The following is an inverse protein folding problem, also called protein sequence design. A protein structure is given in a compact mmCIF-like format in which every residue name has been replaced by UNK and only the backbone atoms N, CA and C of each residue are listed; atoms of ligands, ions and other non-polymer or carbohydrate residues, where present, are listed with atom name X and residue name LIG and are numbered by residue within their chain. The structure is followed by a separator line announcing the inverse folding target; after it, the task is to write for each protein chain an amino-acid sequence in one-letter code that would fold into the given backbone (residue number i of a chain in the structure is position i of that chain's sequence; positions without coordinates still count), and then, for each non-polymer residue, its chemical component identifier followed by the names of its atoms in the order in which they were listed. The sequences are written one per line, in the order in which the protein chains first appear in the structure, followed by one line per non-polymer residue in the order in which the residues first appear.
data_IF_645719166973
#
_entry.id   IF_645719166973
#
_cell.length_a   1.000
_cell.length_b   1.000
_cell.length_c   1.000
_cell.angle_alpha   90.00
_cell.angle_beta   90.00
_cell.angle_gamma   90.00
#
_symmetry.space_group_name_H-M   'P 1'
#
loop_
_entity.id
_entity.type
_entity.pdbx_description
1 polymer ?
#
# COMPACT_ATOMS: atom_id res chain seq x y z
N UNK A 1 42.98 46.00 34.13
CA UNK A 1 42.91 47.10 34.64
C UNK A 1 43.03 47.73 34.02
N UNK A 2 42.04 48.95 32.90
CA UNK A 2 42.80 50.07 32.61
C UNK A 2 42.64 51.77 32.69
N UNK A 3 43.12 52.55 32.82
CA UNK A 3 43.05 53.84 33.86
C UNK A 3 43.23 54.61 32.70
N UNK A 4 41.86 55.77 32.37
CA UNK A 4 42.07 56.57 31.46
C UNK A 4 41.48 57.98 31.99
N UNK A 5 42.44 59.00 31.80
CA UNK A 5 42.10 60.55 32.05
C UNK A 5 41.18 61.28 31.12
N UNK A 6 40.11 61.49 31.64
CA UNK A 6 38.98 62.57 30.93
C UNK A 6 39.02 63.51 31.49
N UNK A 7 37.83 64.32 30.47
CA UNK A 7 37.68 65.92 31.35
C UNK A 7 35.73 65.77 31.01
N UNK A 8 35.07 65.68 32.53
CA UNK A 8 33.97 66.25 31.72
C UNK A 8 33.19 66.98 32.77
N UNK A 9 32.41 68.17 31.76
CA UNK A 9 32.20 69.43 32.56
C UNK A 9 33.31 70.15 32.87
N UNK A 10 34.07 70.33 31.97
CA UNK A 10 35.58 70.97 32.81
C UNK A 10 36.00 70.30 33.78
N UNK A 11 35.98 69.12 34.33
CA UNK A 11 36.85 68.42 35.79
C UNK A 11 37.52 67.75 35.40
N UNK A 12 38.80 67.32 35.20
CA UNK A 12 39.84 66.21 35.37
C UNK A 12 39.30 65.14 36.19
N UNK A 13 39.13 64.03 35.22
CA UNK A 13 39.02 62.47 36.31
C UNK A 13 39.60 61.52 35.81
N UNK A 14 40.21 60.67 36.62
CA UNK A 14 40.79 59.39 35.75
C UNK A 14 39.93 58.22 36.46
N UNK A 15 39.73 57.34 35.23
CA UNK A 15 38.34 56.75 34.83
C UNK A 15 39.59 55.15 35.52
N UNK A 16 38.86 54.51 36.34
CA UNK A 16 39.56 52.94 36.24
C UNK A 16 38.45 52.31 36.09
N UNK A 17 39.11 50.88 34.98
CA UNK A 17 37.71 49.84 34.63
C UNK A 17 38.35 48.47 34.22
N UNK A 18 37.41 47.48 34.07
CA UNK A 18 37.97 46.26 33.55
C UNK A 18 37.74 46.30 31.87
N UNK A 19 36.84 47.13 31.20
CA UNK A 19 36.87 47.42 29.63
C UNK A 19 37.99 48.59 29.28
N UNK A 20 37.88 48.32 27.94
CA UNK A 20 39.10 48.82 27.74
C UNK A 20 39.26 50.08 26.76
N UNK A 21 40.52 50.64 26.86
CA UNK A 21 40.55 52.69 27.06
C UNK A 21 39.61 53.41 25.73
N UNK A 22 39.01 52.62 24.92
CA UNK A 22 37.78 53.38 24.05
C UNK A 22 36.62 53.59 24.60
N UNK A 23 36.27 52.22 25.24
CA UNK A 23 34.89 52.30 25.64
C UNK A 23 34.91 52.93 27.02
N UNK A 24 35.74 53.21 27.93
CA UNK A 24 35.90 54.29 29.02
C UNK A 24 36.03 55.83 27.96
N UNK A 25 36.91 55.94 27.81
CA UNK A 25 36.58 57.34 26.57
C UNK A 25 35.12 57.67 26.12
N UNK A 26 34.56 56.72 25.88
CA UNK A 26 33.23 56.73 25.15
C UNK A 26 32.15 56.66 26.29
N UNK A 27 32.05 56.27 27.06
CA UNK A 27 31.40 56.24 28.59
C UNK A 27 31.54 58.10 29.25
N UNK A 28 32.66 58.41 29.02
CA UNK A 28 33.37 59.81 29.53
C UNK A 28 32.71 60.73 28.51
N UNK A 29 33.14 60.40 27.18
CA UNK A 29 32.58 61.59 26.18
C UNK A 29 30.85 61.58 26.19
N UNK A 30 29.78 60.05 26.56
CA UNK A 30 28.20 60.23 26.55
C UNK A 30 28.22 60.95 27.47
N UNK A 31 28.51 61.05 29.25
CA UNK A 31 28.42 61.79 30.11
C UNK A 31 28.38 63.20 30.04
N UNK A 32 29.52 63.47 29.53
CA UNK A 32 29.91 64.89 29.31
C UNK A 32 29.30 65.64 27.93
N UNK A 33 28.14 64.77 27.06
CA UNK A 33 27.80 65.72 26.40
C UNK A 33 26.18 65.94 26.68
N UNK A 34 25.68 64.54 27.86
CA UNK A 34 24.57 64.43 28.72
C UNK A 34 24.21 66.09 29.03
N UNK A 35 25.51 66.27 30.42
CA UNK A 35 25.80 66.65 31.37
C UNK A 35 25.53 68.62 30.77
N UNK A 36 26.46 68.65 29.13
CA UNK A 36 26.13 69.73 28.45
C UNK A 36 24.57 70.30 28.06
N UNK A 37 24.27 68.81 27.53
CA UNK A 37 22.68 69.27 27.12
C UNK A 37 21.70 69.99 27.91
N UNK A 38 21.92 69.09 29.25
CA UNK A 38 20.90 69.77 30.66
C UNK A 38 21.43 70.94 31.18
N UNK A 39 22.49 71.06 31.10
CA UNK A 39 23.41 72.82 31.31
C UNK A 39 22.97 73.35 30.46
N UNK A 40 22.99 73.42 29.29
CA UNK A 40 22.95 74.00 28.22
C UNK A 40 21.42 74.37 28.12
N UNK A 41 20.06 73.74 28.34
CA UNK A 41 18.63 73.69 28.46
C UNK A 41 18.18 74.53 29.10
N UNK A 42 18.76 74.44 30.31
CA UNK A 42 18.67 75.21 31.77
C UNK A 42 19.96 75.72 32.43
N UNK A 43 20.21 76.91 32.48
CA UNK A 43 21.26 77.74 32.65
C UNK A 43 21.18 78.38 34.11
N UNK A 44 19.93 78.16 35.09
CA UNK A 44 19.85 78.22 36.38
C UNK A 44 19.93 77.10 37.03
N UNK A 45 20.66 76.31 36.39
CA UNK A 45 20.63 74.68 37.30
C UNK A 45 22.26 75.02 37.47
N UNK A 46 22.47 74.32 39.11
CA UNK A 46 23.65 74.52 39.32
C UNK A 46 24.89 72.91 38.35
N UNK A 47 25.94 72.63 38.66
CA UNK A 47 26.27 71.92 38.13
C UNK A 47 26.03 70.59 38.94
N UNK A 48 26.13 70.44 40.27
CA UNK A 48 25.45 69.72 41.23
C UNK A 48 24.70 69.63 40.53
N UNK A 49 23.37 69.73 40.58
CA UNK A 49 22.06 69.38 40.20
C UNK A 49 21.66 68.88 38.69
N UNK A 50 22.44 69.17 37.59
CA UNK A 50 22.94 69.15 36.35
C UNK A 50 23.21 67.62 36.17
N UNK A 51 24.31 67.33 36.77
CA UNK A 51 24.62 65.87 36.97
C UNK A 51 24.01 65.21 37.57
N UNK A 52 23.20 65.67 38.75
CA UNK A 52 22.16 64.51 39.27
C UNK A 52 21.35 64.30 38.42
N UNK A 53 20.27 65.54 37.88
CA UNK A 53 19.71 65.15 36.44
C UNK A 53 20.10 64.45 35.33
N UNK A 54 21.00 64.42 35.09
CA UNK A 54 22.03 63.56 34.12
C UNK A 54 21.61 61.98 34.74
N UNK A 55 22.42 61.88 35.59
CA UNK A 55 22.65 60.61 36.48
C UNK A 55 20.78 59.88 36.52
N UNK A 56 20.19 60.93 36.85
CA UNK A 56 18.73 59.89 36.48
C UNK A 56 18.27 59.81 35.64
N UNK A 57 18.11 60.43 34.70
CA UNK A 57 17.77 60.01 33.01
C UNK A 57 19.08 59.49 32.39
N UNK A 58 20.27 59.02 32.50
CA UNK A 58 21.01 57.59 32.36
C UNK A 58 20.46 56.28 32.81
N UNK A 59 20.12 56.69 34.45
CA UNK A 59 19.45 55.48 35.02
C UNK A 59 18.07 55.72 34.29
N UNK A 60 17.39 55.93 34.08
CA UNK A 60 16.03 56.14 33.66
C UNK A 60 16.27 55.14 31.69
N UNK A 61 17.04 55.73 31.09
CA UNK A 61 17.26 54.66 29.98
C UNK A 61 18.19 53.72 30.35
N UNK A 62 18.77 53.10 30.94
CA UNK A 62 19.02 51.80 31.54
C UNK A 62 17.67 51.18 31.79
N UNK A 63 16.89 51.47 32.89
CA UNK A 63 16.12 50.50 33.48
C UNK A 63 15.43 50.52 31.76
N UNK A 64 15.43 51.22 30.93
CA UNK A 64 14.19 51.34 29.62
C UNK A 64 14.76 50.32 28.98
N UNK A 65 16.16 50.42 28.44
CA UNK A 65 17.21 48.94 27.85
C UNK A 65 16.99 47.70 28.60
N UNK A 66 16.57 47.50 29.87
CA UNK A 66 17.31 46.56 30.76
C UNK A 66 15.58 45.74 30.22
N UNK A 67 14.35 46.58 30.61
CA UNK A 67 13.00 46.31 30.14
C UNK A 67 12.73 45.56 28.72
N UNK A 68 13.83 46.31 27.61
CA UNK A 68 13.78 46.00 26.36
C UNK A 68 13.81 44.63 26.06
N UNK A 69 15.29 44.62 26.63
CA UNK A 69 16.38 43.27 26.85
C UNK A 69 15.26 41.85 27.25
N UNK A 70 14.83 42.22 28.17
CA UNK A 70 13.68 41.44 28.78
C UNK A 70 12.41 40.72 27.94
N UNK A 71 12.17 41.85 27.19
CA UNK A 71 10.89 41.87 26.21
C UNK A 71 11.64 40.98 25.01
N UNK A 72 12.61 41.08 24.34
CA UNK A 72 13.25 40.13 23.79
C UNK A 72 14.01 39.08 24.08
N UNK A 73 14.67 39.11 24.95
CA UNK A 73 14.56 37.68 25.64
C UNK A 73 13.24 36.57 25.83
N UNK A 74 11.90 37.05 25.94
CA UNK A 74 11.19 36.69 26.26
C UNK A 74 10.42 36.37 24.64
N UNK A 75 10.50 36.95 23.21
CA UNK A 75 10.48 37.35 22.22
C UNK A 75 11.07 36.18 21.53
N UNK A 76 12.71 35.88 22.00
CA UNK A 76 13.36 34.46 21.47
C UNK A 76 13.24 33.31 22.01
N UNK A 77 12.77 33.63 23.04
CA UNK A 77 12.06 32.02 24.01
C UNK A 77 11.25 31.50 23.11
N UNK A 78 10.05 32.30 23.06
CA UNK A 78 8.99 31.78 22.29
C UNK A 78 9.20 31.54 21.02
N UNK A 79 9.91 32.52 20.02
CA UNK A 79 10.13 31.62 18.55
C UNK A 79 11.34 30.97 18.47
N UNK A 80 12.05 30.43 19.84
CA UNK A 80 13.15 29.26 19.68
C UNK A 80 11.92 28.05 19.64
N UNK A 81 11.24 27.52 20.66
CA UNK A 81 9.99 27.25 21.18
C UNK A 81 9.45 26.85 19.98
N UNK A 82 9.10 27.89 19.13
CA UNK A 82 8.12 27.68 17.52
C UNK A 82 9.14 27.08 16.73
N UNK A 83 10.41 27.23 16.72
CA UNK A 83 11.39 26.61 15.72
C UNK A 83 11.63 25.32 15.82
N UNK A 84 11.93 24.62 17.10
CA UNK A 84 11.62 23.50 17.58
C UNK A 84 10.34 22.60 17.31
N UNK A 85 9.57 23.20 17.50
CA UNK A 85 7.90 22.35 16.80
C UNK A 85 8.04 22.15 15.86
N UNK A 86 8.16 23.20 15.23
CA UNK A 86 8.48 23.39 13.33
C UNK A 86 9.45 22.36 12.76
N UNK A 87 10.77 22.37 13.18
CA UNK A 87 11.46 21.38 13.20
C UNK A 87 11.20 19.48 13.59
N UNK A 88 10.32 19.03 14.65
CA UNK A 88 9.94 18.10 14.62
C UNK A 88 8.77 17.65 13.53
N UNK A 89 7.88 18.55 13.46
CA UNK A 89 6.68 18.65 12.38
C UNK A 89 7.29 18.07 10.85
N UNK A 90 8.04 19.00 10.79
CA UNK A 90 9.34 18.63 9.36
C UNK A 90 9.45 17.38 9.39
N UNK A 91 10.29 16.53 10.35
CA UNK A 91 10.27 15.64 10.62
C UNK A 91 9.55 14.44 10.32
N UNK A 92 8.56 14.53 11.08
CA UNK A 92 6.82 13.86 10.90
C UNK A 92 6.63 13.36 9.59
N UNK A 93 6.33 15.05 8.73
CA UNK A 93 6.32 14.93 7.82
C UNK A 93 6.82 14.22 6.90
N UNK A 94 8.25 14.41 6.68
CA UNK A 94 9.42 13.66 5.92
C UNK A 94 9.17 12.41 6.15
N UNK A 95 8.71 11.28 7.33
CA UNK A 95 8.33 10.39 7.58
C UNK A 95 7.56 9.91 6.85
N UNK A 96 5.98 10.73 6.78
CA UNK A 96 4.90 10.43 6.21
C UNK A 96 4.99 10.32 4.61
N UNK A 97 5.33 11.34 4.22
CA UNK A 97 6.17 11.42 2.56
C UNK A 97 6.68 10.06 2.32
N UNK A 98 7.81 9.46 2.91
CA UNK A 98 8.83 8.24 2.94
C UNK A 98 7.93 6.87 2.51
N UNK A 99 7.03 6.76 3.85
CA UNK A 99 6.09 6.03 3.94
C UNK A 99 4.83 5.66 3.17
N UNK A 100 4.26 7.03 2.69
CA UNK A 100 3.10 6.63 1.46
C UNK A 100 3.97 6.66 0.25
N UNK A 101 5.11 7.51 0.18
CA UNK A 101 5.87 6.95 -1.39
C UNK A 101 6.37 5.34 -1.72
N UNK A 102 6.56 4.67 -0.12
CA UNK A 102 7.26 3.56 -0.28
C UNK A 102 5.63 2.06 -0.34
N UNK A 103 4.32 2.61 0.23
CA UNK A 103 3.23 2.42 -0.46
C UNK A 103 2.75 2.20 -1.49
N UNK A 104 2.78 3.13 -1.99
CA UNK A 104 2.46 3.54 -3.61
C UNK A 104 3.48 2.72 -4.82
N UNK A 105 4.35 2.60 -3.95
CA UNK A 105 5.49 1.98 -4.95
C UNK A 105 5.41 0.29 -5.24
N UNK A 106 4.84 -0.27 -3.63
CA UNK A 106 4.35 -1.47 -3.91
C UNK A 106 2.91 -1.84 -4.32
N UNK A 107 2.26 -0.73 -4.25
CA UNK A 107 1.01 -0.96 -5.02
C UNK A 107 1.29 -0.65 -6.54
N UNK A 108 1.97 0.11 -7.26
CA UNK A 108 2.48 -0.14 -8.57
C UNK A 108 3.02 -1.65 -8.95
N UNK A 109 3.65 -1.99 -8.09
CA UNK A 109 4.22 -3.04 -8.49
C UNK A 109 3.36 -4.66 -8.09
N UNK A 110 2.21 -3.72 -7.79
CA UNK A 110 1.28 -5.49 -7.87
C UNK A 110 0.20 -5.36 -9.05
N UNK A 111 -0.36 -4.22 -9.05
CA UNK A 111 -1.02 -3.51 -10.41
C UNK A 111 -0.05 -4.20 -11.87
N UNK A 112 1.47 -3.57 -11.76
CA UNK A 112 2.25 -4.27 -12.74
C UNK A 112 2.09 -5.64 -13.03
N UNK A 113 2.28 -6.54 -11.74
CA UNK A 113 1.92 -7.87 -11.98
C UNK A 113 0.68 -8.20 -12.39
N UNK A 114 -0.56 -7.24 -11.76
CA UNK A 114 -1.85 -7.88 -12.66
C UNK A 114 -1.84 -8.09 -13.92
N UNK A 115 -1.40 -6.46 -14.44
CA UNK A 115 -0.97 -6.29 -16.08
C UNK A 115 -0.74 -7.16 -16.49
N UNK A 116 0.40 -7.82 -16.25
CA UNK A 116 1.33 -8.73 -16.87
C UNK A 116 0.33 -9.89 -17.22
N UNK A 117 -0.11 -10.60 -16.14
CA UNK A 117 -0.95 -12.05 -16.26
C UNK A 117 -2.26 -11.54 -17.29
N UNK A 118 -2.90 -10.07 -16.81
CA UNK A 118 -4.12 -10.18 -18.17
C UNK A 118 -3.53 -10.18 -19.56
N UNK A 119 -2.71 -9.80 -19.67
CA UNK A 119 -1.70 -9.48 -21.03
C UNK A 119 -1.71 -10.86 -21.56
N UNK A 120 -1.17 -11.88 -20.77
CA UNK A 120 -0.80 -13.23 -21.00
C UNK A 120 -2.03 -13.51 -21.15
N UNK A 121 -3.51 -13.59 -20.03
CA UNK A 121 -4.96 -14.14 -20.88
C UNK A 121 -5.09 -13.88 -22.09
N UNK A 122 -5.09 -12.41 -22.07
CA UNK A 122 -5.63 -11.52 -23.39
C UNK A 122 -5.06 -12.54 -25.01
N UNK A 123 -3.66 -12.51 -24.86
CA UNK A 123 -3.13 -13.35 -25.69
C UNK A 123 -3.49 -15.10 -25.94
N UNK A 124 -3.73 -15.62 -24.87
CA UNK A 124 -4.58 -16.94 -24.78
C UNK A 124 -5.90 -16.93 -25.92
N UNK A 125 -6.60 -15.87 -24.80
CA UNK A 125 -7.99 -15.49 -25.28
C UNK A 125 -7.76 -15.08 -27.38
N UNK A 126 -7.00 -14.59 -27.49
CA UNK A 126 -6.86 -14.43 -29.00
C UNK A 126 -6.27 -15.43 -29.74
N UNK A 127 -5.70 -16.54 -29.20
CA UNK A 127 -5.28 -17.84 -30.01
C UNK A 127 -6.83 -18.77 -29.80
N UNK A 128 -7.19 -19.03 -28.48
CA UNK A 128 -8.44 -19.59 -28.93
C UNK A 128 -9.63 -18.80 -29.75
N UNK A 129 -10.13 -17.64 -29.83
CA UNK A 129 -10.88 -16.80 -31.01
C UNK A 129 -10.20 -17.54 -32.38
N UNK A 130 -9.32 -17.17 -32.48
CA UNK A 130 -8.49 -17.69 -34.31
C UNK A 130 -8.76 -18.79 -34.44
N UNK A 131 -8.70 -20.34 -33.35
CA UNK A 131 -8.95 -21.26 -33.62
C UNK A 131 -10.10 -21.46 -33.81
N UNK A 132 -11.15 -20.88 -33.06
CA UNK A 132 -12.52 -21.21 -33.21
C UNK A 132 -13.25 -21.01 -34.65
N UNK A 133 -12.30 -20.12 -35.38
CA UNK A 133 -12.57 -19.62 -36.65
C UNK A 133 -11.87 -19.92 -37.91
N UNK A 134 -11.16 -20.90 -37.07
CA UNK A 134 -10.64 -22.22 -38.19
C UNK A 134 -11.30 -23.52 -37.93
N UNK A 135 -11.80 -24.02 -37.15
CA UNK A 135 -12.66 -25.40 -36.30
C UNK A 135 -14.17 -24.49 -37.09
N UNK A 136 -14.66 -23.27 -36.96
CA UNK A 136 -15.84 -23.23 -37.60
C UNK A 136 -16.20 -23.43 -39.34
N UNK A 137 -15.03 -22.96 -40.05
CA UNK A 137 -14.56 -23.31 -41.29
C UNK A 137 -14.80 -24.82 -41.56
N UNK A 138 -13.89 -25.19 -40.72
CA UNK A 138 -13.84 -26.91 -41.07
C UNK A 138 -15.27 -27.72 -40.90
N UNK A 139 -16.34 -27.09 -39.91
CA UNK A 139 -17.71 -27.58 -39.69
C UNK A 139 -18.21 -27.71 -40.58
N UNK A 140 -18.10 -26.28 -41.64
CA UNK A 140 -19.14 -25.99 -42.37
C UNK A 140 -18.99 -26.40 -43.81
N UNK A 141 -17.55 -26.89 -44.27
CA UNK A 141 -16.68 -27.54 -44.58
C UNK A 141 -17.68 -29.53 -44.89
N UNK A 142 -17.25 -30.04 -43.59
CA UNK A 142 -17.47 -31.61 -43.34
C UNK A 142 -19.15 -31.00 -43.38
N UNK A 143 -19.98 -30.23 -43.25
CA UNK A 143 -21.74 -30.18 -43.13
C UNK A 143 -22.02 -29.85 -44.26
N UNK A 144 -20.97 -29.36 -45.81
CA UNK A 144 -21.25 -29.62 -46.93
C UNK A 144 -21.26 -30.75 -47.57
N UNK A 145 -20.20 -31.19 -47.56
CA UNK A 145 -19.70 -32.70 -47.83
C UNK A 145 -20.70 -33.83 -47.86
N UNK A 146 -20.75 -33.64 -46.32
CA UNK A 146 -21.72 -34.47 -45.52
C UNK A 146 -23.36 -34.48 -46.41
N UNK A 147 -23.85 -32.99 -46.76
CA UNK A 147 -24.90 -33.52 -48.01
C UNK A 147 -25.11 -33.29 -49.04
N UNK A 148 -23.54 -33.49 -49.66
CA UNK A 148 -23.48 -33.94 -51.06
C UNK A 148 -23.47 -35.27 -51.06
N UNK A 149 -23.10 -36.34 -49.96
CA UNK A 149 -22.31 -37.49 -49.38
C UNK A 149 -24.09 -38.08 -49.84
N UNK A 150 -25.13 -37.17 -48.79
CA UNK A 150 -26.81 -37.32 -48.70
C UNK A 150 -27.46 -37.60 -49.98
N UNK A 151 -27.07 -36.78 -50.70
CA UNK A 151 -27.85 -36.72 -51.78
C UNK A 151 -27.27 -37.76 -52.68
N UNK A 152 -26.02 -38.16 -53.10
CA UNK A 152 -25.61 -39.57 -53.41
C UNK A 152 -25.69 -40.82 -53.37
N UNK A 153 -26.07 -40.82 -51.93
CA UNK A 153 -26.77 -42.18 -51.11
C UNK A 153 -28.38 -42.02 -51.72
N UNK A 154 -28.94 -41.09 -51.47
CA UNK A 154 -30.10 -40.68 -51.84
C UNK A 154 -30.38 -41.49 -53.64
N UNK A 155 -29.39 -40.77 -54.34
CA UNK A 155 -29.53 -41.07 -55.81
C UNK A 155 -29.17 -43.00 -56.25
N UNK A 156 -28.22 -43.23 -55.25
CA UNK A 156 -28.21 -44.69 -55.66
C UNK A 156 -29.01 -45.59 -54.96
N UNK A 157 -29.64 -45.06 -53.90
CA UNK A 157 -30.34 -45.81 -53.25
C UNK A 157 -31.88 -46.00 -54.26
N UNK A 158 -32.27 -45.17 -54.95
CA UNK A 158 -33.14 -45.09 -56.04
C UNK A 158 -32.73 -45.98 -57.23
N UNK A 159 -31.36 -45.98 -57.59
CA UNK A 159 -31.18 -47.12 -58.99
C UNK A 159 -30.64 -48.44 -58.38
N UNK A 160 -30.66 -48.63 -56.75
CA UNK A 160 -31.00 -49.82 -56.62
C UNK A 160 -32.07 -50.61 -56.63
N UNK A 161 -33.04 -49.53 -56.02
CA UNK A 161 -34.78 -49.59 -55.92
C UNK A 161 -34.76 -50.29 -57.48
N UNK A 162 -34.59 -49.38 -58.66
CA UNK A 162 -34.97 -49.70 -60.06
C UNK A 162 -34.13 -51.00 -60.00
N UNK A 163 -33.13 -51.77 -60.23
CA UNK A 163 -32.50 -52.84 -60.57
C UNK A 163 -33.48 -53.96 -59.70
N UNK A 164 -33.64 -53.86 -58.26
CA UNK A 164 -34.08 -54.51 -57.77
C UNK A 164 -35.84 -55.16 -58.39
N UNK A 165 -36.69 -53.59 -58.90
CA UNK A 165 -38.10 -54.14 -59.56
C UNK A 165 -37.74 -54.52 -60.91
N UNK A 166 -36.50 -54.53 -61.37
CA UNK A 166 -36.17 -54.98 -62.83
C UNK A 166 -35.76 -56.76 -62.32
N UNK A 167 -35.18 -56.97 -61.52
CA UNK A 167 -35.00 -58.69 -61.17
C UNK A 167 -36.00 -59.01 -60.80
N UNK A 168 -36.95 -58.66 -59.90
CA UNK A 168 -38.57 -59.26 -59.60
C UNK A 168 -39.21 -59.74 -60.94
N UNK A 169 -38.96 -58.78 -62.20
CA UNK A 169 -39.62 -58.61 -63.74
C UNK A 169 -38.66 -60.00 -64.24
N UNK A 170 -37.62 -59.72 -63.94
CA UNK A 170 -36.78 -61.28 -64.24
C UNK A 170 -37.37 -62.39 -63.87
N UNK A 171 -37.38 -62.52 -62.54
CA UNK A 171 -37.73 -63.65 -61.88
C UNK A 171 -39.05 -63.63 -62.18
N UNK A 172 -39.57 -63.16 -62.65
CA UNK A 172 -41.30 -63.49 -63.02
C UNK A 172 -41.39 -64.15 -63.92
N UNK A 173 -40.69 -63.53 -65.20
CA UNK A 173 -40.34 -64.39 -66.83
C UNK A 173 -39.98 -65.18 -66.45
N UNK A 174 -38.86 -65.84 -65.29
CA UNK A 174 -38.59 -67.29 -65.55
C UNK A 174 -39.13 -68.05 -64.83
N UNK A 175 -40.22 -67.93 -63.68
CA UNK A 175 -40.78 -68.33 -63.39
C UNK A 175 -41.91 -69.15 -64.14
N UNK A 176 -42.42 -67.99 -65.19
CA UNK A 176 -43.42 -68.30 -66.60
C UNK A 176 -42.84 -69.40 -67.38
N UNK A 177 -40.97 -69.34 -68.10
CA UNK A 177 -40.47 -69.53 -68.70
C UNK A 177 -40.36 -71.50 -68.00
N UNK A 178 -39.79 -71.17 -66.65
CA UNK A 178 -40.11 -72.58 -65.87
C UNK A 178 -41.17 -73.53 -65.68
N UNK A 179 -42.47 -72.50 -66.00
CA UNK A 179 -43.68 -73.36 -65.93
C UNK A 179 -44.05 -73.73 -67.59
N UNK A 180 -43.44 -72.89 -68.41
CA UNK A 180 -43.78 -73.41 -69.86
C UNK A 180 -43.04 -74.59 -69.98
N UNK A 181 -41.69 -74.68 -69.80
CA UNK A 181 -40.69 -75.76 -69.65
C UNK A 181 -41.36 -77.03 -68.74
N UNK A 182 -42.05 -76.85 -67.84
CA UNK A 182 -42.96 -78.31 -67.37
C UNK A 182 -44.14 -78.16 -68.12
N UNK A 183 -44.51 -77.63 -69.16
CA UNK A 183 -45.65 -78.38 -70.04
C UNK A 183 -45.43 -79.18 -71.12
N UNK A 184 -44.30 -79.60 -70.93
CA UNK A 184 -43.41 -80.35 -72.11
C UNK A 184 -42.35 -81.61 -72.01
N UNK A 185 -42.21 -82.09 -70.81
CA UNK A 185 -41.27 -83.19 -71.00
C UNK A 185 -42.03 -84.22 -69.74
N UNK A 186 -42.45 -85.08 -69.62
CA UNK A 186 -42.71 -86.15 -68.72
C UNK A 186 -41.47 -87.32 -68.75
N UNK A 187 -40.59 -86.81 -67.13
CA UNK A 187 -39.69 -87.71 -66.65
C UNK A 187 -39.25 -88.84 -67.22
N UNK A 188 -37.69 -88.50 -66.50
CA UNK A 188 -37.16 -89.74 -65.92
C UNK A 188 -36.00 -89.68 -65.38
N UNK A 189 -35.87 -89.90 -63.91
CA UNK A 189 -35.63 -89.83 -62.79
C UNK A 189 -33.81 -90.16 -62.76
N UNK A 190 -33.27 -88.78 -62.45
CA UNK A 190 -31.88 -88.62 -61.78
C UNK A 190 -31.19 -87.51 -60.52
N UNK A 191 -32.45 -86.87 -60.21
CA UNK A 191 -31.76 -85.65 -59.63
C UNK A 191 -32.47 -85.48 -57.86
N UNK A 192 -32.62 -86.74 -56.98
CA UNK A 192 -33.44 -86.52 -55.92
C UNK A 192 -32.39 -86.95 -55.11
N UNK A 193 -31.07 -87.25 -55.20
CA UNK A 193 -29.80 -87.60 -54.93
C UNK A 193 -28.66 -86.69 -54.72
N UNK A 194 -29.08 -85.83 -56.12
CA UNK A 194 -28.10 -85.24 -56.55
C UNK A 194 -28.73 -83.66 -55.72
N UNK A 195 -29.79 -83.53 -55.68
CA UNK A 195 -30.07 -81.96 -54.80
C UNK A 195 -30.01 -82.38 -53.32
N UNK A 196 -29.73 -83.35 -52.49
CA UNK A 196 -29.67 -83.23 -51.23
C UNK A 196 -28.22 -82.79 -51.03
N UNK A 197 -27.42 -83.64 -52.14
CA UNK A 197 -26.02 -83.35 -51.62
C UNK A 197 -25.47 -82.11 -52.04
N UNK A 198 -26.29 -81.25 -53.28
CA UNK A 198 -25.75 -79.54 -53.57
C UNK A 198 -26.53 -78.93 -52.53
N UNK A 199 -27.43 -79.14 -51.90
CA UNK A 199 -28.11 -78.51 -50.74
C UNK A 199 -27.21 -78.25 -49.05
N UNK A 200 -26.70 -79.33 -49.13
CA UNK A 200 -25.93 -79.91 -48.12
C UNK A 200 -24.35 -79.21 -48.14
N UNK A 201 -23.75 -79.24 -49.75
CA UNK A 201 -22.78 -78.27 -49.96
C UNK A 201 -22.83 -77.31 -50.29
N UNK A 202 -24.06 -76.39 -50.51
CA UNK A 202 -24.13 -74.77 -50.19
C UNK A 202 -24.55 -74.46 -48.93
N UNK A 203 -25.02 -74.95 -47.80
CA UNK A 203 -25.17 -74.93 -46.33
C UNK A 203 -23.77 -74.88 -45.65
N UNK A 204 -22.85 -75.89 -46.15
CA UNK A 204 -21.77 -75.58 -45.53
C UNK A 204 -20.76 -74.56 -45.91
N UNK A 205 -20.82 -74.26 -47.67
CA UNK A 205 -20.17 -72.75 -48.19
C UNK A 205 -20.06 -71.66 -47.20
N UNK A 206 -22.08 -71.20 -47.02
CA UNK A 206 -22.72 -70.55 -46.30
C UNK A 206 -22.10 -70.72 -44.63
N UNK A 207 -21.71 -72.08 -44.05
CA UNK A 207 -21.40 -71.78 -42.80
C UNK A 207 -19.76 -71.72 -42.62
N UNK A 208 -19.34 -71.82 -44.17
CA UNK A 208 -17.66 -71.30 -44.28
C UNK A 208 -17.28 -69.83 -44.11
N UNK A 209 -18.65 -69.35 -44.81
CA UNK A 209 -18.06 -67.64 -44.95
C UNK A 209 -18.45 -67.52 -43.57
N UNK A 210 -19.76 -67.64 -42.87
CA UNK A 210 -20.05 -66.84 -41.76
C UNK A 210 -19.21 -67.34 -40.65
N UNK A 211 -18.27 -68.56 -40.69
CA UNK A 211 -17.24 -68.68 -39.56
C UNK A 211 -15.82 -68.06 -39.79
N UNK A 212 -15.52 -67.39 -41.05
CA UNK A 212 -14.40 -66.40 -41.72
C UNK A 212 -14.94 -65.40 -41.66
N UNK A 213 -16.08 -65.03 -41.66
CA UNK A 213 -16.88 -63.49 -41.49
C UNK A 213 -16.71 -63.48 -39.89
N UNK A 214 -16.99 -64.52 -38.76
CA UNK A 214 -16.99 -64.13 -37.68
C UNK A 214 -15.85 -64.50 -36.79
N UNK A 215 -14.84 -65.18 -37.66
CA UNK A 215 -13.18 -64.52 -36.91
C UNK A 215 -12.75 -63.53 -37.32
N UNK A 216 -13.26 -62.59 -38.32
CA UNK A 216 -12.47 -61.73 -38.18
C UNK A 216 -13.00 -60.62 -37.62
N UNK A 217 -14.18 -60.64 -37.20
CA UNK A 217 -14.65 -60.07 -36.21
C UNK A 217 -13.76 -60.36 -34.95
N UNK A 218 -13.99 -61.29 -34.71
CA UNK A 218 -13.48 -61.60 -33.51
C UNK A 218 -11.69 -61.02 -33.72
N UNK A 219 -10.96 -61.10 -34.69
CA UNK A 219 -9.96 -60.40 -34.66
C UNK A 219 -10.12 -58.94 -34.67
N UNK A 220 -10.89 -58.42 -35.52
CA UNK A 220 -11.02 -57.08 -35.14
C UNK A 220 -11.12 -56.49 -33.32
N UNK A 221 -11.88 -57.36 -32.79
CA UNK A 221 -12.25 -57.14 -31.52
C UNK A 221 -11.01 -57.44 -30.50
N UNK A 222 -10.32 -58.41 -31.08
CA UNK A 222 -8.76 -58.71 -30.23
C UNK A 222 -8.34 -57.49 -30.31
N UNK A 223 -7.97 -57.06 -31.68
CA UNK A 223 -6.95 -55.46 -31.86
C UNK A 223 -7.69 -54.32 -30.89
N UNK A 224 -9.14 -53.93 -30.83
CA UNK A 224 -9.55 -53.34 -30.24
C UNK A 224 -9.05 -53.26 -28.87
N UNK A 225 -9.20 -54.93 -28.29
CA UNK A 225 -8.61 -55.26 -26.64
C UNK A 225 -7.71 -54.73 -26.50
N UNK A 226 -6.51 -54.99 -27.24
CA UNK A 226 -5.38 -54.73 -27.14
C UNK A 226 -4.74 -53.38 -27.09
N UNK A 227 -5.16 -52.55 -27.72
CA UNK A 227 -5.03 -51.10 -27.75
C UNK A 227 -6.01 -50.64 -27.09
N UNK A 228 -6.94 -50.88 -25.89
CA UNK A 228 -7.30 -49.97 -24.82
C UNK A 228 -7.05 -50.73 -23.69
N UNK A 229 -5.79 -51.79 -24.09
CA UNK A 229 -5.05 -52.44 -22.98
C UNK A 229 -3.92 -51.69 -22.76
N UNK A 230 -3.26 -51.25 -23.62
CA UNK A 230 -2.19 -50.29 -24.06
C UNK A 230 -2.38 -48.69 -23.60
N UNK A 231 -3.41 -48.57 -23.82
CA UNK A 231 -4.23 -47.57 -23.53
C UNK A 231 -4.63 -47.10 -22.11
N UNK A 232 -4.77 -48.37 -21.59
CA UNK A 232 -4.85 -48.07 -20.05
C UNK A 232 -3.27 -48.45 -19.03
N UNK A 233 -2.56 -49.22 -19.69
CA UNK A 233 -1.00 -49.33 -19.10
C UNK A 233 -0.52 -47.64 -19.12
N UNK A 234 -0.66 -46.91 -20.01
CA UNK A 234 -0.43 -45.48 -20.25
C UNK A 234 -0.83 -44.30 -19.46
N UNK A 235 -2.12 -44.74 -19.22
CA UNK A 235 -3.18 -43.92 -18.16
C UNK A 235 -2.21 -44.70 -16.40
N UNK A 236 -2.29 -45.63 -16.55
CA UNK A 236 -1.51 -46.52 -14.88
C UNK A 236 -0.03 -45.24 -14.79
N UNK A 237 1.00 -45.30 -15.81
CA UNK A 237 1.73 -44.98 -15.45
C UNK A 237 1.84 -42.90 -15.15
N UNK A 238 1.09 -43.06 -16.13
CA UNK A 238 0.43 -41.22 -15.70
C UNK A 238 0.28 -40.96 -14.56
N UNK A 239 -0.79 -42.03 -13.86
CA UNK A 239 -1.30 -42.03 -12.32
C UNK A 239 -0.15 -41.54 -11.67
N UNK A 240 0.66 -42.68 -12.44
CA UNK A 240 1.49 -42.99 -10.84
C UNK A 240 2.70 -41.76 -10.41
N UNK A 241 3.21 -41.26 -12.04
CA UNK A 241 3.87 -40.17 -12.08
C UNK A 241 2.97 -39.14 -11.15
N UNK A 242 1.96 -38.65 -11.58
CA UNK A 242 1.20 -37.47 -10.81
C UNK A 242 1.06 -37.67 -9.27
N UNK A 243 1.21 -39.12 -8.98
CA UNK A 243 1.11 -39.00 -7.73
C UNK A 243 2.32 -38.96 -6.98
N UNK A 244 3.72 -38.86 -7.97
CA UNK A 244 4.69 -38.79 -7.40
C UNK A 244 4.76 -37.02 -7.40
N UNK A 245 4.48 -36.34 -8.30
CA UNK A 245 4.56 -35.03 -8.07
C UNK A 245 3.63 -34.31 -6.75
N UNK A 246 2.59 -34.98 -7.20
CA UNK A 246 1.70 -34.57 -6.16
C UNK A 246 2.04 -34.64 -4.63
N UNK A 247 2.86 -35.28 -4.46
CA UNK A 247 3.92 -35.84 -2.94
C UNK A 247 4.90 -34.70 -2.89
N UNK A 248 6.07 -34.46 -3.55
CA UNK A 248 6.67 -33.61 -3.88
C UNK A 248 5.86 -32.03 -3.12
N UNK A 249 4.96 -31.91 -4.12
CA UNK A 249 4.45 -31.14 -3.57
C UNK A 249 3.92 -30.33 -2.75
N UNK A 250 2.93 -31.24 -2.20
CA UNK A 250 2.51 -31.41 -0.89
C UNK A 250 3.70 -31.51 0.58
N UNK A 251 4.99 -32.12 0.18
CA UNK A 251 5.79 -31.48 1.17
C UNK A 251 6.43 -30.37 1.15
N UNK A 252 6.80 -29.81 -0.64
CA UNK A 252 7.28 -28.06 -0.24
C UNK A 252 6.11 -27.12 0.71
N UNK A 253 5.08 -27.24 0.13
CA UNK A 253 3.98 -26.57 0.84
C UNK A 253 3.74 -26.59 2.34
N UNK A 254 4.35 -27.71 2.96
CA UNK A 254 4.51 -27.94 4.56
C UNK A 254 5.47 -27.25 4.64
N UNK A 255 6.27 -27.36 4.06
CA UNK A 255 7.78 -26.84 4.40
C UNK A 255 7.42 -24.95 4.41
N UNK A 256 7.00 -24.51 3.28
CA UNK A 256 6.47 -23.32 3.21
C UNK A 256 5.17 -22.79 4.47
N UNK A 257 4.39 -23.48 4.50
CA UNK A 257 3.84 -23.47 5.96
C UNK A 257 4.53 -22.96 7.38
N UNK A 258 5.46 -23.67 7.61
CA UNK A 258 6.44 -23.84 8.87
C UNK A 258 7.29 -22.47 8.65
N UNK A 259 7.57 -22.24 7.75
CA UNK A 259 8.63 -20.89 7.32
C UNK A 259 8.26 -20.10 7.76
N UNK A 260 6.50 -19.59 7.06
CA UNK A 260 5.73 -18.32 7.26
C UNK A 260 5.35 -18.60 8.56
N UNK A 261 4.94 -19.31 9.52
CA UNK A 261 4.60 -19.29 10.90
C UNK A 261 5.85 -18.48 11.65
N UNK A 262 6.91 -19.40 11.33
CA UNK A 262 7.73 -19.00 11.81
C UNK A 262 8.33 -17.13 12.06
N UNK A 263 8.43 -16.98 10.65
CA UNK A 263 8.56 -15.60 10.16
C UNK A 263 7.82 -14.68 10.87
N UNK A 264 6.03 -15.16 10.51
CA UNK A 264 5.06 -14.45 11.52
C UNK A 264 5.27 -14.11 13.33
N UNK A 265 5.54 -15.28 13.69
CA UNK A 265 5.98 -15.27 15.30
C UNK A 265 7.29 -14.17 15.89
N UNK A 266 8.20 -14.29 14.35
CA UNK A 266 8.91 -13.05 14.62
C UNK A 266 8.82 -11.89 14.70
N UNK A 267 8.00 -11.99 13.93
CA UNK A 267 7.19 -10.41 13.35
C UNK A 267 6.57 -9.63 14.96
N UNK A 268 5.94 -10.58 15.20
CA UNK A 268 4.84 -10.51 16.49
C UNK A 268 5.75 -9.96 17.41
N UNK A 269 6.95 -11.11 17.96
CA UNK A 269 7.60 -10.66 19.05
C UNK A 269 8.12 -9.28 19.40
N UNK A 270 8.58 -8.66 18.17
CA UNK A 270 9.35 -7.29 17.39
C UNK A 270 8.52 -6.38 17.89
N UNK A 271 7.02 -6.88 17.70
CA UNK A 271 5.78 -5.92 18.02
C UNK A 271 5.56 -5.67 19.04
N UNK A 272 5.54 -7.07 19.87
CA UNK A 272 5.37 -6.95 21.16
C UNK A 272 6.71 -6.24 22.26
N UNK A 273 7.34 -6.14 22.11
CA UNK A 273 8.49 -5.30 22.31
C UNK A 273 8.19 -4.13 22.48
N UNK A 274 8.42 -3.34 20.93
CA UNK A 274 8.19 -2.32 20.72
C UNK A 274 7.14 -1.56 21.15
N UNK A 275 5.96 -2.12 21.68
CA UNK A 275 4.52 -1.94 22.58
C UNK A 275 4.97 -1.78 23.91
N UNK A 276 5.59 -2.75 24.65
CA UNK A 276 6.25 -2.85 26.17
C UNK A 276 6.96 -1.32 26.03
N UNK A 277 7.75 -0.89 25.09
CA UNK A 277 8.72 0.23 25.12
C UNK A 277 7.72 1.40 24.86
N UNK A 278 6.83 1.51 24.39
CA UNK A 278 5.55 2.62 24.31
C UNK A 278 4.75 2.46 25.75
N UNK A 279 4.40 1.58 26.00
CA UNK A 279 4.08 1.34 27.32
C UNK A 279 4.47 2.51 28.69
N UNK A 280 6.07 1.81 28.80
CA UNK A 280 6.50 2.76 29.32
C UNK A 280 7.13 4.07 29.50
N UNK A 281 7.38 4.45 27.72
CA UNK A 281 7.27 6.29 27.53
C UNK A 281 6.03 6.43 27.84
N UNK A 282 4.87 5.79 27.75
CA UNK A 282 3.62 6.80 28.30
C UNK A 282 3.57 6.74 29.57
N UNK A 283 3.92 5.89 30.22
CA UNK A 283 3.66 5.46 31.94
C UNK A 283 4.63 7.19 32.36
N UNK A 284 5.66 7.38 31.94
CA UNK A 284 6.85 8.55 32.35
C UNK A 284 6.07 9.69 31.47
N UNK A 285 5.33 10.06 30.76
CA UNK A 285 4.86 10.95 30.38
C UNK A 285 3.82 11.35 31.45
N UNK A 286 2.78 10.58 31.89
CA UNK A 286 1.67 10.78 32.67
C UNK A 286 2.56 11.01 33.66
N UNK A 287 3.57 10.57 34.61
CA UNK A 287 4.25 10.79 35.82
C UNK A 287 4.76 12.34 35.52
N UNK A 288 5.48 12.57 34.50
CA UNK A 288 5.72 13.89 34.62
C UNK A 288 4.96 15.01 34.45
N UNK A 289 3.40 14.36 33.75
CA UNK A 289 2.17 15.73 33.55
C UNK A 289 1.64 15.59 34.94
N UNK A 290 1.95 14.56 36.14
CA UNK A 290 1.08 14.92 37.33
C UNK A 290 2.15 15.78 38.02
N UNK A 291 3.27 15.42 37.68
CA UNK A 291 4.35 16.47 38.45
C UNK A 291 4.13 17.85 38.13
N UNK A 292 3.91 18.09 37.25
CA UNK A 292 3.94 19.39 36.45
C UNK A 292 2.72 20.16 36.76
N UNK A 293 1.22 19.47 37.23
CA UNK A 293 0.37 19.50 37.37
C UNK A 293 0.41 20.21 38.72
N UNK A 294 1.27 19.34 39.93
CA UNK A 294 1.26 19.84 41.06
C UNK A 294 2.37 20.72 40.97
N UNK A 295 3.05 21.34 40.54
CA UNK A 295 4.10 22.70 41.06
C UNK A 295 3.08 23.41 39.86
N UNK A 296 2.71 23.66 39.19
CA UNK A 296 1.81 24.63 38.76
C UNK A 296 0.43 24.95 39.58
N UNK A 297 0.05 23.92 40.33
CA UNK A 297 -0.90 24.33 41.42
C UNK A 297 -0.15 25.06 42.79
N UNK A 298 1.22 24.87 43.25
CA UNK A 298 2.02 25.28 43.97
C UNK A 298 2.62 26.69 43.43
N UNK A 299 2.68 26.50 42.62
CA UNK A 299 3.24 28.05 41.66
C UNK A 299 1.91 29.00 41.87
N UNK A 300 1.08 29.00 41.52
CA UNK A 300 -0.27 29.23 41.74
C UNK A 300 -0.60 29.98 43.06
N UNK A 301 -0.31 29.37 44.25
CA UNK A 301 -0.39 29.34 45.93
C UNK A 301 0.53 30.47 46.00
N UNK A 302 1.60 30.55 45.50
CA UNK A 302 2.99 31.13 46.05
C UNK A 302 2.62 32.42 45.17
N UNK A 303 2.27 32.58 43.35
CA UNK A 303 1.74 33.88 43.45
C UNK A 303 0.58 35.00 44.13
N UNK A 304 -0.32 33.91 44.43
CA UNK A 304 -1.45 34.33 45.17
C UNK A 304 -1.40 34.96 46.72
N UNK A 305 0.19 34.35 47.16
CA UNK A 305 0.70 34.83 48.45
C UNK A 305 1.52 36.02 48.35
N UNK A 306 2.24 36.64 47.02
CA UNK A 306 3.31 37.19 46.68
C UNK A 306 2.20 38.63 46.19
N UNK A 307 0.79 38.05 45.56
CA UNK A 307 0.02 39.25 45.39
C UNK A 307 -0.53 40.17 46.57
N UNK A 308 -0.71 39.02 47.53
CA UNK A 308 -1.32 39.83 48.83
C UNK A 308 -0.35 40.61 49.58
N UNK A 309 1.15 39.82 49.12
CA UNK A 309 1.91 40.75 50.17
C UNK A 309 2.20 42.21 49.24
N UNK A 310 2.05 42.03 47.90
CA UNK A 310 2.33 43.14 47.56
C UNK A 310 1.66 44.45 47.45
N UNK A 311 0.30 44.20 47.81
CA UNK A 311 -1.43 45.02 48.10
C UNK A 311 -1.12 45.65 49.36
N UNK A 312 -0.57 44.78 50.41
CA UNK A 312 0.03 45.14 51.89
C UNK A 312 0.82 46.25 51.57
N UNK A 313 1.87 46.15 50.93
CA UNK A 313 3.06 46.72 51.09
C UNK A 313 2.64 48.47 50.69
N UNK A 314 2.08 47.78 49.32
CA UNK A 314 0.95 49.32 48.77
C UNK A 314 0.20 50.05 49.42
N UNK A 315 -0.41 49.81 50.09
CA UNK A 315 -1.15 50.00 51.23
C UNK A 315 -0.34 50.48 52.36
N UNK A 316 0.25 50.10 52.91
CA UNK A 316 1.81 50.52 53.64
C UNK A 316 2.22 51.78 53.28
N UNK A 317 2.71 52.06 51.57
CA UNK A 317 3.34 52.80 51.15
C UNK A 317 2.34 54.25 50.74
N UNK A 318 1.15 54.22 50.68
CA UNK A 318 0.13 54.64 50.37
C UNK A 318 -0.16 55.82 51.51
N UNK A 319 -0.04 55.20 53.18
CA UNK A 319 -0.53 55.72 54.49
C UNK A 319 0.79 56.50 54.64
N UNK A 320 2.14 55.52 54.53
CA UNK A 320 3.28 56.57 54.64
C UNK A 320 3.22 58.42 53.95
N UNK A 321 2.76 58.05 52.23
CA UNK A 321 2.97 59.35 51.30
C UNK A 321 1.25 60.56 52.06
N UNK A 322 0.31 59.35 52.62
CA UNK A 322 -0.28 60.32 53.27
C UNK A 322 -0.26 61.19 54.53
N UNK A 323 0.96 60.35 55.41
CA UNK A 323 1.57 61.15 56.42
C UNK A 323 2.31 62.29 56.04
N UNK A 324 3.18 61.85 54.96
CA UNK A 324 4.21 63.03 54.82
C UNK A 324 3.39 64.16 54.20
N UNK A 325 2.32 63.94 53.39
CA UNK A 325 1.70 64.90 53.04
C UNK A 325 1.34 65.91 54.15
N UNK A 326 0.43 65.37 54.87
CA UNK A 326 -0.19 65.97 56.59
C UNK A 326 1.67 66.60 56.92
N UNK A 327 2.32 66.20 57.21
CA UNK A 327 3.29 66.89 58.04
C UNK A 327 3.74 68.08 57.27
N UNK A 328 3.95 67.93 56.07
CA UNK A 328 4.15 68.92 55.01
C UNK A 328 3.39 69.86 54.83
N UNK A 329 1.84 70.26 55.03
CA UNK A 329 0.97 70.44 54.83
C UNK A 329 1.27 71.46 56.52
N UNK A 330 1.11 70.88 57.89
CA UNK A 330 1.72 71.26 59.41
C UNK A 330 2.85 72.19 59.09
N UNK A 331 4.13 72.05 58.85
CA UNK A 331 5.42 72.64 58.24
C UNK A 331 5.42 73.91 57.62
N UNK A 332 4.49 74.13 56.90
CA UNK A 332 4.28 75.03 55.87
C UNK A 332 3.92 76.33 56.12
N UNK A 333 5.07 77.29 56.64
CA UNK A 333 4.72 78.51 57.20
C UNK A 333 3.72 79.48 56.79
N UNK A 334 2.84 79.12 54.82
CA UNK A 334 2.47 80.06 54.27
C UNK A 334 1.05 79.39 54.14
N UNK A 335 0.48 78.10 54.76
CA UNK A 335 -0.64 77.92 54.71
C UNK A 335 -1.52 77.86 56.05
N UNK A 336 -1.44 78.96 57.42
CA UNK A 336 -2.01 79.09 58.27
C UNK A 336 -2.43 79.70 58.32
#
# INVERSE_FOLDING_TARGET
MNTVTVIINGVEYNLRGKEDEKYLLDVAAYVDTKIREISGSNKKLSTSSAAVLTAVNIADELFKCDLEIGNITKKKNSLEERHLTLKERLRELKVEIDETAKARAAEVDSLNSMIFQMEEKLKEHEEIKTLNSELMKKIEELTKLNNDLTFENNTLNEEVQKLSSDNIKLETTIKNCTEEINSRVAIEEYDELSNKLQKTQKINVMLSDENDDLKEKIESFNLKIKDYTNQNTELQENISTLNECIKFKEAELKEFKELNIKQSLEEKNILENKISILENDLQDALNKKELFKSRNKEINFQLQNFKYKVLDLEKKLMDSQFNLAVEKREKNPLLR
#
